data_IF_636819410889
#
_entry.id   IF_636819410889
#
_cell.length_a   1.000
_cell.length_b   1.000
_cell.length_c   1.000
_cell.angle_alpha   90.00
_cell.angle_beta   90.00
_cell.angle_gamma   90.00
#
_symmetry.space_group_name_H-M   'P 1'
#
loop_
_entity.id
_entity.type
_entity.pdbx_description
1 polymer ?
#
# COMPACT_ATOMS: atom_id res chain seq x y z
N UNK A 1 20.17 16.22 -17.67
CA UNK A 1 19.14 16.42 -18.46
C UNK A 1 18.60 15.05 -18.50
N UNK A 2 17.47 14.41 -17.92
CA UNK A 2 16.49 14.93 -17.53
C UNK A 2 16.03 13.75 -16.05
N UNK A 3 15.40 15.05 -15.15
CA UNK A 3 14.92 14.79 -14.18
C UNK A 3 13.82 13.54 -14.49
N UNK A 4 13.62 12.40 -14.49
CA UNK A 4 13.12 11.51 -14.90
C UNK A 4 12.93 10.14 -14.31
N UNK A 5 12.70 10.16 -13.25
CA UNK A 5 12.44 8.84 -11.66
C UNK A 5 11.30 8.74 -10.03
N UNK A 6 10.17 9.27 -10.35
CA UNK A 6 9.58 9.60 -9.25
C UNK A 6 8.11 9.23 -9.78
N UNK A 7 7.65 10.23 -10.59
CA UNK A 7 5.87 10.23 -10.98
C UNK A 7 5.86 9.42 -12.01
N UNK A 8 6.76 8.50 -12.84
CA UNK A 8 6.49 7.83 -13.52
C UNK A 8 6.42 6.24 -12.64
N UNK A 9 7.39 6.26 -11.61
CA UNK A 9 7.33 4.88 -10.83
C UNK A 9 5.80 4.97 -9.71
N UNK A 10 6.03 6.15 -9.78
CA UNK A 10 4.79 6.16 -8.65
C UNK A 10 2.98 5.75 -9.34
N UNK A 11 3.60 6.31 -10.77
CA UNK A 11 2.02 5.41 -11.69
C UNK A 11 1.77 4.70 -11.79
N UNK A 12 3.32 4.17 -12.29
CA UNK A 12 2.79 2.24 -12.17
C UNK A 12 2.73 1.66 -11.87
N UNK A 13 3.20 2.19 -10.13
CA UNK A 13 2.85 1.31 -8.90
C UNK A 13 1.26 1.70 -8.61
N UNK A 14 0.67 2.64 -8.72
CA UNK A 14 -0.33 3.30 -8.77
C UNK A 14 -1.58 2.19 -9.48
N UNK A 15 -1.00 2.15 -10.47
CA UNK A 15 -1.87 1.12 -11.70
C UNK A 15 -1.47 -0.34 -11.31
N UNK A 16 -0.60 -1.11 -10.54
CA UNK A 16 -1.08 -2.25 -10.33
C UNK A 16 -0.99 -2.35 -9.18
N UNK A 17 -1.25 -1.72 -8.22
CA UNK A 17 -1.99 -2.52 -6.54
C UNK A 17 -3.69 -1.63 -6.97
N UNK A 18 -4.61 -2.96 -6.98
CA UNK A 18 -5.95 -2.85 -6.94
C UNK A 18 -7.05 -2.76 -5.75
N UNK A 19 -7.68 -1.76 -5.17
CA UNK A 19 -8.28 -2.51 -4.32
C UNK A 19 -9.94 -3.30 -4.82
N UNK A 20 -9.46 -4.58 -4.83
CA UNK A 20 -11.37 -5.00 -5.33
C UNK A 20 -12.41 -4.88 -4.28
N UNK A 21 -13.55 -4.43 -5.14
CA UNK A 21 -14.82 -4.59 -4.20
C UNK A 21 -15.13 -5.09 -3.06
N UNK A 22 -14.75 -6.45 -3.22
CA UNK A 22 -14.75 -7.44 -2.12
C UNK A 22 -13.87 -7.01 -0.96
N UNK A 23 -12.72 -6.56 -1.37
CA UNK A 23 -11.58 -6.31 -0.01
C UNK A 23 -12.21 -4.90 0.92
N UNK A 24 -12.76 -4.25 -0.14
CA UNK A 24 -13.12 -2.48 0.06
C UNK A 24 -14.21 -2.90 1.25
N UNK A 25 -15.26 -4.03 0.98
CA UNK A 25 -16.12 -4.42 1.70
C UNK A 25 -15.75 -5.00 3.35
N UNK A 26 -14.68 -5.76 2.71
CA UNK A 26 -14.54 -6.53 3.91
C UNK A 26 -13.30 -5.33 4.57
N UNK A 27 -12.68 -4.27 3.78
CA UNK A 27 -11.99 -3.56 5.13
C UNK A 27 -13.16 -2.22 5.76
N UNK A 28 -14.04 -1.86 5.41
CA UNK A 28 -15.64 -1.64 6.29
C UNK A 28 -16.01 -2.23 7.40
N UNK A 29 -15.95 -3.54 7.12
CA UNK A 29 -17.04 -4.64 8.01
C UNK A 29 -15.62 -4.80 8.70
N UNK A 30 -14.24 -4.82 8.53
CA UNK A 30 -12.87 -5.09 9.51
C UNK A 30 -13.48 -4.19 11.29
N UNK A 31 -13.92 -3.50 11.28
CA UNK A 31 -14.29 -3.11 12.74
C UNK A 31 -12.92 -2.10 13.07
N UNK A 32 -11.80 -2.68 12.66
CA UNK A 32 -10.58 -2.18 12.94
C UNK A 32 -9.57 -1.22 12.57
N UNK A 33 -8.11 -1.18 12.72
CA UNK A 33 -7.44 -1.47 11.67
C UNK A 33 -6.73 -2.82 11.31
N UNK A 34 -5.79 -2.60 10.24
CA UNK A 34 -5.84 -3.89 9.40
C UNK A 34 -3.98 -3.54 9.80
N UNK A 35 -3.49 -4.77 9.36
CA UNK A 35 -2.44 -5.19 9.21
C UNK A 35 -2.03 -5.79 7.58
N UNK A 36 -1.19 -4.43 7.22
CA UNK A 36 -0.52 -4.67 5.95
C UNK A 36 0.72 -5.13 6.16
N UNK A 37 0.80 -6.65 5.22
CA UNK A 37 1.71 -7.52 5.74
C UNK A 37 2.57 -7.50 4.55
N UNK A 38 4.21 -7.13 4.01
CA UNK A 38 4.26 -7.82 2.93
C UNK A 38 6.13 -8.24 3.80
N UNK A 39 6.59 -9.31 2.61
CA UNK A 39 7.71 -9.98 2.98
C UNK A 39 9.28 -9.34 2.94
N UNK A 40 9.21 -8.25 2.40
CA UNK A 40 10.60 -7.58 2.07
C UNK A 40 10.49 -5.95 1.47
N UNK A 41 10.53 -4.96 2.70
CA UNK A 41 10.70 -3.75 2.04
C UNK A 41 12.03 -3.25 1.91
N UNK A 42 12.40 -2.38 0.55
CA UNK A 42 13.54 -1.87 0.38
C UNK A 42 13.41 -0.41 0.48
N UNK A 43 12.86 0.36 -0.20
CA UNK A 43 12.41 1.80 -0.51
C UNK A 43 11.40 2.40 0.65
N UNK A 44 10.17 1.02 0.95
CA UNK A 44 9.38 1.68 1.77
C UNK A 44 8.40 1.83 1.02
N UNK A 45 8.38 2.19 -0.97
CA UNK A 45 7.54 3.19 -1.59
C UNK A 45 5.55 1.91 -1.61
N UNK A 46 6.35 0.36 -2.11
CA UNK A 46 5.17 -0.16 -2.12
C UNK A 46 3.90 -0.01 -1.01
N UNK A 47 4.77 -0.06 0.57
CA UNK A 47 3.78 -0.32 1.94
C UNK A 47 3.18 1.10 2.20
N UNK A 48 3.93 2.23 1.42
CA UNK A 48 3.08 3.42 1.72
C UNK A 48 1.92 4.03 0.32
N UNK A 49 1.99 3.57 -0.32
CA UNK A 49 1.30 3.31 -1.82
C UNK A 49 -0.13 2.11 -1.17
N UNK A 50 0.44 1.26 -0.74
CA UNK A 50 -0.81 0.16 -0.61
C UNK A 50 -1.21 0.65 0.65
N UNK A 51 -1.05 1.27 1.77
CA UNK A 51 -1.28 1.73 3.15
C UNK A 51 -2.27 3.13 2.85
N UNK A 52 -1.96 3.93 1.55
CA UNK A 52 -2.66 4.98 1.29
C UNK A 52 -4.11 4.42 0.37
N UNK A 53 -3.96 3.29 -0.33
CA UNK A 53 -4.82 2.88 -0.89
C UNK A 53 -6.19 2.05 0.35
N UNK A 54 -5.74 1.46 0.48
CA UNK A 54 -6.45 0.84 1.54
C UNK A 54 -6.87 1.97 2.61
N UNK A 55 -6.64 2.72 3.55
CA UNK A 55 -7.16 3.75 3.75
C UNK A 55 -7.72 4.37 2.97
N UNK A 56 -7.58 4.56 1.77
CA UNK A 56 -9.03 5.27 1.15
C UNK A 56 -10.21 3.94 0.58
N UNK A 57 -10.08 3.04 0.74
CA UNK A 57 -11.06 1.86 0.70
C UNK A 57 -11.47 1.69 2.10
N UNK A 58 -11.75 2.15 3.05
CA UNK A 58 -12.60 1.95 4.58
C UNK A 58 -11.48 1.63 5.61
N UNK A 59 -10.22 0.99 5.54
CA UNK A 59 -9.57 0.47 6.54
C UNK A 59 -9.30 1.90 7.38
N UNK A 60 -9.40 1.61 9.11
CA UNK A 60 -9.63 2.91 10.05
C UNK A 60 -8.41 3.03 10.54
N UNK A 61 -7.23 2.28 10.37
CA UNK A 61 -5.97 2.18 10.31
C UNK A 61 -5.14 1.21 9.45
N UNK A 62 -4.35 1.27 9.22
CA UNK A 62 -3.01 0.37 8.60
C UNK A 62 -1.66 0.18 8.68
N UNK A 63 -1.37 -0.52 9.64
CA UNK A 63 -0.13 -1.04 10.42
C UNK A 63 0.67 -2.07 9.40
N UNK A 64 1.66 -1.59 8.89
CA UNK A 64 3.12 -2.30 7.74
C UNK A 64 3.70 -3.23 9.40
N UNK A 65 3.62 -4.32 8.62
CA UNK A 65 4.27 -5.33 8.93
C UNK A 65 5.44 -6.50 8.00
N UNK A 66 6.93 -6.07 8.21
CA UNK A 66 7.46 -6.76 7.34
C UNK A 66 8.50 -7.61 7.76
N UNK A 67 8.57 -8.59 6.94
CA UNK A 67 9.53 -10.12 8.10
C UNK A 67 11.01 -9.55 7.68
N UNK A 68 11.39 -8.39 6.66
CA UNK A 68 12.93 -8.33 6.37
C UNK A 68 12.08 -6.61 6.15
N UNK A 69 14.01 -5.83 6.34
CA UNK A 69 14.39 -4.94 5.68
C UNK A 69 15.35 -4.63 5.08
N UNK A 70 15.56 -4.00 3.91
CA UNK A 70 16.83 -4.15 3.04
C UNK A 70 16.75 -2.38 3.15
N UNK A 71 18.51 -2.13 3.45
CA UNK A 71 18.70 -0.65 3.11
C UNK A 71 19.85 -0.43 2.28
#
# INVERSE_FOLDING_TARGET
MSQTNSAQRVRALHEALVVEPELAQALASAGGPVLLVDDLSDTGWTLAVAGRLLRRAGARGVFPLVLAVQG
#
